data_IF_645511814350
#
_entry.id   IF_645511814350
#
_cell.length_a   1.000
_cell.length_b   1.000
_cell.length_c   1.000
_cell.angle_alpha   90.00
_cell.angle_beta   90.00
_cell.angle_gamma   90.00
#
_symmetry.space_group_name_H-M   'P 1'
#
loop_
_entity.id
_entity.type
_entity.pdbx_description
1 polymer ?
#
# COMPACT_ATOMS: atom_id res chain seq x y z
N UNK A 1 14.24 1.91 24.86
CA UNK A 1 13.24 2.14 24.85
C UNK A 1 11.56 1.47 23.52
N UNK A 2 10.67 1.38 23.50
CA UNK A 2 9.85 0.91 22.66
C UNK A 2 9.81 1.45 21.79
N UNK A 3 10.14 2.92 21.25
CA UNK A 3 10.32 3.53 20.13
C UNK A 3 12.16 2.94 19.10
N UNK A 4 12.59 3.06 20.11
CA UNK A 4 14.23 2.60 19.15
C UNK A 4 13.77 1.19 18.58
N UNK A 5 13.25 -0.24 19.77
CA UNK A 5 13.06 -1.12 19.50
C UNK A 5 11.85 -1.51 17.77
N UNK A 6 11.53 -0.40 17.86
CA UNK A 6 10.39 -0.59 16.41
C UNK A 6 11.46 -0.47 15.34
N UNK A 7 12.34 1.25 15.48
CA UNK A 7 12.95 1.44 14.65
C UNK A 7 14.18 0.63 14.13
N UNK A 8 14.90 -0.40 15.01
CA UNK A 8 15.23 -0.98 14.82
C UNK A 8 15.18 -2.93 13.93
N UNK A 9 14.35 -3.19 14.99
CA UNK A 9 13.69 -4.53 14.77
C UNK A 9 12.53 -4.67 13.41
N UNK A 10 11.58 -3.61 13.81
CA UNK A 10 10.52 -3.13 12.63
C UNK A 10 10.87 -3.79 11.01
N UNK A 11 11.77 -3.15 10.79
CA UNK A 11 12.61 -3.51 9.41
C UNK A 11 12.93 -4.99 9.11
N UNK A 12 13.52 -5.20 9.88
CA UNK A 12 13.81 -6.79 10.11
C UNK A 12 12.83 -7.81 10.00
N UNK A 13 11.85 -8.40 10.81
CA UNK A 13 10.42 -8.79 10.88
C UNK A 13 9.48 -8.29 10.19
N UNK A 14 9.60 -7.53 9.72
CA UNK A 14 8.88 -6.56 8.27
C UNK A 14 9.34 -7.99 7.02
N UNK A 15 10.68 -7.69 7.15
CA UNK A 15 11.33 -8.50 5.83
C UNK A 15 11.15 -10.22 5.98
N UNK A 16 11.41 -10.50 7.48
CA UNK A 16 10.76 -12.33 7.44
C UNK A 16 9.19 -12.29 7.34
N UNK A 17 8.40 -11.53 7.82
CA UNK A 17 7.06 -11.89 7.25
C UNK A 17 6.71 -11.82 5.63
N UNK A 18 7.12 -10.28 5.44
CA UNK A 18 7.49 -10.42 3.30
C UNK A 18 7.97 -11.87 2.91
N UNK A 19 8.74 -12.20 3.12
CA UNK A 19 9.39 -13.49 2.38
C UNK A 19 8.24 -15.25 3.10
N UNK A 20 7.17 -15.15 4.22
CA UNK A 20 6.76 -15.85 4.52
C UNK A 20 5.34 -15.63 4.31
N UNK A 21 4.80 -14.80 3.58
CA UNK A 21 3.58 -14.64 2.87
C UNK A 21 3.81 -14.56 0.86
N UNK A 22 4.02 -15.79 0.93
CA UNK A 22 4.23 -16.19 -0.57
C UNK A 22 2.75 -15.87 -1.67
N UNK A 23 1.46 -16.48 -0.78
CA UNK A 23 0.44 -16.82 -1.62
C UNK A 23 -0.47 -15.39 -1.28
N UNK A 24 -0.57 -14.32 -1.67
CA UNK A 24 -1.87 -13.60 -1.97
C UNK A 24 -2.78 -13.85 -2.60
N UNK A 25 -4.18 -13.60 -1.92
CA UNK A 25 -5.13 -14.15 -2.62
C UNK A 25 -5.74 -13.30 -3.91
N UNK A 26 -5.88 -13.58 -5.24
CA UNK A 26 -6.08 -12.74 -6.15
C UNK A 26 -7.23 -11.34 -6.02
N UNK A 27 -7.78 -11.58 -5.17
CA UNK A 27 -8.32 -10.00 -5.01
C UNK A 27 -7.29 -9.49 -4.23
N UNK A 28 -7.39 -8.21 -4.54
CA UNK A 28 -6.29 -6.99 -3.94
C UNK A 28 -7.03 -5.64 -3.62
N UNK A 29 -6.87 -5.17 -2.74
CA UNK A 29 -7.72 -3.98 -2.59
C UNK A 29 -6.62 -2.66 -2.32
N UNK A 30 -6.66 -1.79 -3.00
CA UNK A 30 -5.26 -0.95 -3.05
C UNK A 30 -5.78 0.76 -2.94
N UNK A 31 -5.09 0.83 -1.99
CA UNK A 31 -5.83 2.53 -1.09
C UNK A 31 -4.48 3.36 -0.93
N UNK A 32 -4.67 4.50 -1.35
CA UNK A 32 -4.04 5.75 -1.01
C UNK A 32 -4.18 6.63 0.41
N UNK A 33 -3.12 6.74 1.51
CA UNK A 33 -3.30 7.78 2.29
C UNK A 33 -2.24 8.45 2.32
N UNK A 34 -2.71 9.47 2.88
CA UNK A 34 -1.28 10.58 3.06
C UNK A 34 -0.93 10.53 4.57
N UNK A 35 0.06 10.90 5.33
CA UNK A 35 0.85 11.40 6.19
C UNK A 35 2.38 12.75 6.10
N UNK A 36 1.88 13.01 6.95
CA UNK A 36 2.92 14.64 7.49
C UNK A 36 4.37 14.08 8.14
N UNK A 37 5.13 14.56 7.21
CA UNK A 37 6.80 14.50 7.63
C UNK A 37 7.42 15.90 7.83
N UNK A 38 7.63 16.31 9.03
CA UNK A 38 8.46 17.68 9.23
C UNK A 38 7.61 18.68 8.28
N UNK A 39 6.35 18.43 8.73
CA UNK A 39 5.08 19.34 7.74
C UNK A 39 4.93 19.63 6.12
N UNK A 40 5.46 18.41 5.40
CA UNK A 40 5.34 18.09 4.37
C UNK A 40 4.46 16.97 4.15
N UNK A 41 3.72 16.79 2.91
CA UNK A 41 2.88 15.79 2.80
C UNK A 41 3.57 14.94 1.86
N UNK A 42 3.23 13.67 2.46
CA UNK A 42 3.99 12.63 1.59
C UNK A 42 2.93 11.18 1.93
N UNK A 43 2.72 10.41 0.77
CA UNK A 43 1.82 9.54 0.45
C UNK A 43 1.88 7.82 0.57
N UNK A 44 1.13 7.56 1.03
CA UNK A 44 1.52 6.07 1.55
C UNK A 44 0.33 4.84 1.02
N UNK A 45 0.98 4.47 -0.62
CA UNK A 45 0.26 3.29 -0.96
C UNK A 45 0.30 2.14 -0.07
N UNK A 46 -1.19 1.16 -0.24
CA UNK A 46 -1.33 0.30 0.51
C UNK A 46 -1.48 -1.04 0.10
N UNK A 47 -1.19 -1.97 -0.26
CA UNK A 47 -2.37 -2.95 -0.71
C UNK A 47 -2.54 -4.36 0.24
N UNK A 48 -4.03 -4.77 0.45
CA UNK A 48 -3.78 -5.85 1.29
C UNK A 48 -4.87 -6.45 0.32
N UNK A 49 -4.95 -8.38 0.49
CA UNK A 49 -5.67 -9.55 -0.20
C UNK A 49 -6.74 -9.21 0.60
N UNK A 50 -7.98 -10.35 0.00
CA UNK A 50 -9.67 -10.34 0.59
C UNK A 50 -9.88 -10.48 1.42
N UNK A 51 -8.23 -11.40 2.36
CA UNK A 51 -8.80 -11.69 3.91
C UNK A 51 -8.35 -10.57 4.68
N UNK A 52 -7.96 -9.23 4.05
CA UNK A 52 -7.15 -7.76 4.92
C UNK A 52 -5.58 -8.55 5.53
N UNK A 53 -4.96 -9.22 4.58
CA UNK A 53 -3.88 -8.98 4.90
C UNK A 53 -2.89 -8.26 4.41
N UNK A 54 -2.03 -7.71 5.03
CA UNK A 54 -1.04 -6.48 4.26
C UNK A 54 -0.14 -7.44 3.44
N UNK A 55 -0.29 -6.84 2.27
CA UNK A 55 0.47 -7.04 0.84
C UNK A 55 2.00 -6.51 0.68
N UNK A 56 1.58 -5.12 0.33
CA UNK A 56 2.56 -4.11 0.66
C UNK A 56 2.42 -2.87 1.19
N UNK A 57 3.32 -2.13 1.68
CA UNK A 57 3.23 -0.72 2.20
C UNK A 57 4.50 -0.52 1.48
N UNK A 58 4.10 1.21 0.71
CA UNK A 58 5.38 1.97 -0.16
C UNK A 58 4.77 3.39 0.41
N UNK A 59 5.76 4.38 0.86
CA UNK A 59 5.71 5.12 1.12
C UNK A 59 6.64 6.64 -0.28
N UNK A 60 6.10 7.18 -0.72
CA UNK A 60 6.37 8.61 -1.30
C UNK A 60 6.63 9.93 -0.79
N UNK A 61 6.99 10.66 -1.93
CA UNK A 61 7.02 11.76 -1.62
C UNK A 61 6.00 12.67 -2.61
N UNK A 62 5.89 11.80 -3.54
CA UNK A 62 5.03 12.86 -4.40
C UNK A 62 3.75 11.87 -5.27
N UNK A 63 2.60 12.09 -5.00
CA UNK A 63 1.02 11.63 -5.87
C UNK A 63 1.11 11.82 -7.29
N UNK A 64 1.60 10.63 -8.07
CA UNK A 64 1.29 10.76 -9.48
C UNK A 64 1.25 9.56 -10.02
N UNK A 65 0.95 9.54 -11.44
CA UNK A 65 0.55 8.38 -11.94
C UNK A 65 1.37 7.42 -11.89
N UNK A 66 2.94 7.61 -12.05
CA UNK A 66 3.71 7.05 -11.73
C UNK A 66 4.18 6.37 -10.78
N UNK A 67 3.73 6.88 -9.51
CA UNK A 67 3.99 6.07 -8.25
C UNK A 67 3.02 5.40 -8.22
N UNK A 68 1.79 5.71 -8.52
CA UNK A 68 0.66 4.13 -8.19
C UNK A 68 0.99 3.35 -9.25
N UNK A 69 1.30 3.56 -10.93
CA UNK A 69 1.61 2.21 -11.59
C UNK A 69 2.73 1.35 -10.84
N UNK A 70 4.31 2.00 -10.40
CA UNK A 70 5.56 1.45 -9.98
C UNK A 70 4.98 0.45 -8.75
N UNK A 71 3.85 1.02 -8.34
CA UNK A 71 3.39 -0.01 -6.91
C UNK A 71 2.91 -1.56 -7.06
N UNK A 72 1.57 -0.81 -8.11
CA UNK A 72 1.35 -1.72 -8.81
C UNK A 72 2.05 -3.07 -9.49
N UNK A 73 2.67 -2.42 -10.17
CA UNK A 73 3.55 -3.34 -11.00
C UNK A 73 4.68 -3.98 -9.76
N UNK A 74 5.07 -3.19 -8.72
CA UNK A 74 6.17 -4.29 -7.91
C UNK A 74 5.24 -5.29 -7.13
N UNK A 75 3.85 -5.22 -6.27
CA UNK A 75 2.63 -6.52 -6.34
C UNK A 75 2.65 -7.75 -7.37
N UNK A 76 2.46 -6.69 -8.34
CA UNK A 76 2.63 -8.21 -9.65
C UNK A 76 3.97 -9.15 -9.53
N UNK A 77 4.84 -8.19 -9.45
CA UNK A 77 6.43 -9.15 -9.81
C UNK A 77 6.42 -9.74 -8.81
N UNK A 78 5.50 -9.76 -7.37
CA UNK A 78 6.04 -9.97 -6.36
C UNK A 78 5.11 -11.75 -5.67
N UNK A 79 3.61 -11.08 -6.21
CA UNK A 79 2.17 -12.03 -6.12
C UNK A 79 2.23 -12.54 -7.37
N UNK A 80 2.40 -12.23 -8.75
CA UNK A 80 1.84 -12.62 -9.82
C UNK A 80 0.51 -11.72 -10.09
N UNK A 81 -0.30 -12.02 -11.21
CA UNK A 81 -1.29 -11.27 -11.62
C UNK A 81 -2.57 -11.44 -10.48
N UNK A 82 -2.96 -10.37 -10.48
CA UNK A 82 -4.74 -10.03 -9.96
C UNK A 82 -5.56 -10.54 -10.87
N UNK A 83 -6.85 -11.42 -10.02
CA UNK A 83 -7.97 -11.48 -10.81
C UNK A 83 -8.75 -10.57 -11.08
N UNK A 84 -8.46 -9.86 -9.62
CA UNK A 84 -9.52 -8.25 -9.42
C UNK A 84 -9.03 -7.12 -8.66
N UNK A 85 -8.70 -6.09 -8.80
CA UNK A 85 -8.32 -4.87 -7.83
C UNK A 85 -9.01 -4.24 -7.95
N UNK A 86 -9.71 -3.43 -6.56
CA UNK A 86 -10.50 -3.24 -6.52
C UNK A 86 -9.79 -1.76 -5.40
N UNK A 87 -10.32 -0.55 -5.69
CA UNK A 87 -9.53 0.70 -5.78
C UNK A 87 -10.68 1.53 -5.02
N UNK A 88 -10.15 2.98 -4.89
CA UNK A 88 -11.26 3.78 -5.42
C UNK A 88 -11.29 4.44 -5.82
N UNK A 89 -11.91 5.99 -6.04
CA UNK A 89 -12.23 6.80 -7.51
C UNK A 89 -11.31 7.66 -8.09
N UNK A 90 -10.11 7.61 -6.90
CA UNK A 90 -9.14 8.64 -7.41
C UNK A 90 -8.59 8.51 -9.19
N UNK A 91 -8.44 9.49 -9.98
CA UNK A 91 -8.21 9.45 -11.36
C UNK A 91 -7.04 9.13 -11.22
N UNK A 92 -5.65 9.40 -10.79
CA UNK A 92 -4.45 9.03 -10.94
C UNK A 92 -4.47 7.46 -10.50
N UNK A 93 -5.01 6.90 -9.68
CA UNK A 93 -5.14 5.20 -9.76
C UNK A 93 -6.18 4.58 -11.09
N UNK A 94 -7.39 5.34 -11.51
CA UNK A 94 -7.60 4.68 -12.67
C UNK A 94 -6.57 4.84 -13.71
N UNK A 95 -6.00 5.73 -14.00
CA UNK A 95 -5.00 5.46 -15.07
C UNK A 95 -4.05 5.02 -14.77
N UNK A 96 -3.23 4.76 -13.39
CA UNK A 96 -1.85 3.73 -13.16
C UNK A 96 -2.58 2.28 -13.80
N UNK A 97 -4.22 2.15 -12.89
CA UNK A 97 -4.58 0.56 -13.37
C UNK A 97 -4.67 -0.10 -14.87
N UNK A 98 -4.94 1.10 -15.77
CA UNK A 98 -5.49 0.74 -17.11
C UNK A 98 -4.04 0.86 -17.80
N UNK A 99 -3.03 1.32 -17.35
CA UNK A 99 -1.80 1.05 -18.20
C UNK A 99 -1.24 -0.29 -17.99
N UNK A 100 -0.98 -0.36 -16.22
CA UNK A 100 -1.24 -1.87 -15.83
C UNK A 100 -1.77 -3.24 -16.57
N UNK A 101 -3.33 -3.19 -16.74
CA UNK A 101 -3.86 -3.98 -17.32
C UNK A 101 -3.42 -4.20 -19.16
N UNK A 102 -3.29 -3.08 -19.31
CA UNK A 102 -2.02 -2.91 -20.39
C UNK A 102 -1.04 -3.82 -20.48
N UNK A 103 -0.31 -3.46 -19.56
CA UNK A 103 1.11 -3.74 -19.95
C UNK A 103 1.55 -4.96 -19.74
N UNK A 104 0.54 -5.49 -18.55
CA UNK A 104 0.95 -6.86 -17.85
C UNK A 104 -0.19 -8.05 -18.40
N UNK A 105 -1.13 -7.25 -19.92
CA UNK A 105 -2.07 -7.81 -20.25
C UNK A 105 -3.04 -8.84 -19.11
N UNK A 106 -3.74 -8.24 -18.65
CA UNK A 106 -4.60 -8.93 -17.54
C UNK A 106 -6.35 -8.75 -17.94
N UNK A 107 -7.06 -9.53 -17.44
CA UNK A 107 -8.77 -8.88 -17.77
C UNK A 107 -8.72 -7.97 -18.29
N UNK A 108 -9.61 -7.02 -18.81
CA UNK A 108 -10.27 -5.46 -19.17
C UNK A 108 -11.05 -5.54 -17.81
N UNK A 109 -12.01 -6.26 -17.13
CA UNK A 109 -12.85 -6.32 -16.13
C UNK A 109 -12.32 -6.62 -14.64
N UNK A 110 -10.83 -6.65 -14.65
CA UNK A 110 -9.78 -6.78 -13.33
C UNK A 110 -9.86 -5.46 -12.58
N UNK A 111 -10.02 -4.63 -12.89
CA UNK A 111 -10.00 -3.27 -12.24
C UNK A 111 -11.67 -3.04 -11.56
N UNK A 112 -12.18 -2.72 -9.84
CA UNK A 112 -13.34 -2.49 -9.91
C UNK A 112 -13.22 -1.25 -9.08
N UNK A 113 -13.68 -0.18 -8.79
CA UNK A 113 -13.86 1.00 -8.40
C UNK A 113 -14.90 1.09 -7.68
N UNK A 114 -15.09 0.64 -6.06
CA UNK A 114 -16.10 1.12 -5.27
C UNK A 114 -15.85 1.70 -4.21
N UNK A 115 -16.51 2.67 -3.75
CA UNK A 115 -16.30 3.53 -2.52
C UNK A 115 -16.79 2.07 -1.51
N UNK A 116 -17.63 1.37 -1.85
CA UNK A 116 -17.89 0.51 -0.04
C UNK A 116 -16.90 -0.51 -0.09
N UNK A 117 -16.21 -1.60 -1.28
CA UNK A 117 -15.72 -2.25 -1.31
C UNK A 117 -14.51 -1.87 -0.75
N UNK A 118 -14.02 -0.99 -0.66
CA UNK A 118 -12.73 -0.34 -0.13
C UNK A 118 -12.59 0.00 1.54
N UNK A 119 -14.01 -0.31 1.80
CA UNK A 119 -13.91 0.18 3.49
C UNK A 119 -13.03 -0.70 4.77
N UNK A 120 -12.98 -2.28 4.40
CA UNK A 120 -11.74 -3.02 4.77
C UNK A 120 -10.36 -2.73 5.13
N UNK A 121 -10.20 -1.81 3.96
CA UNK A 121 -8.95 -0.92 4.31
C UNK A 121 -8.58 0.55 4.49
N UNK A 122 -9.72 1.00 4.42
CA UNK A 122 -9.79 2.39 5.14
C UNK A 122 -9.91 2.50 6.63
N UNK A 123 -10.47 0.91 7.35
CA UNK A 123 -10.51 0.59 8.53
C UNK A 123 -9.23 0.65 8.99
N UNK A 124 -8.85 -0.17 8.46
CA UNK A 124 -7.05 -0.42 8.50
C UNK A 124 -6.40 0.69 8.91
N UNK A 125 -6.20 1.55 8.25
CA UNK A 125 -5.56 2.97 8.26
C UNK A 125 -5.59 3.95 9.10
N UNK A 126 -6.63 3.42 9.98
CA UNK A 126 -7.01 3.96 11.29
C UNK A 126 -5.69 4.51 12.55
N UNK A 127 -4.83 3.41 12.52
CA UNK A 127 -3.50 3.49 13.49
C UNK A 127 -2.73 4.35 12.65
N UNK A 128 -2.62 4.61 11.07
CA UNK A 128 -1.82 5.39 10.24
C UNK A 128 -2.23 6.65 10.85
N UNK A 129 -3.58 7.19 10.57
CA UNK A 129 -4.23 8.46 10.43
C UNK A 129 -4.00 9.25 12.19
N UNK A 130 -4.14 8.26 13.16
CA UNK A 130 -4.03 8.68 14.34
C UNK A 130 -2.48 9.48 14.62
N UNK A 131 -1.74 8.66 13.90
CA UNK A 131 0.08 8.97 14.01
C UNK A 131 0.43 10.20 12.29
N UNK A 132 -0.92 10.38 11.53
CA UNK A 132 -0.22 10.84 10.28
C UNK A 132 0.44 12.47 10.29
N UNK A 133 0.33 13.22 11.81
CA UNK A 133 1.27 14.12 11.87
C UNK A 133 2.73 14.12 12.83
N UNK A 134 2.96 13.07 13.27
CA UNK A 134 4.16 12.97 14.38
C UNK A 134 5.09 12.09 13.58
N UNK A 135 5.52 12.11 12.23
CA UNK A 135 6.66 11.50 11.78
C UNK A 135 7.71 12.43 11.60
N UNK A 136 8.66 12.32 12.01
CA UNK A 136 10.04 13.64 12.40
C UNK A 136 10.85 13.32 10.84
N UNK A 137 11.08 12.03 10.69
CA UNK A 137 11.76 11.56 9.07
C UNK A 137 11.08 10.84 8.05
N UNK A 138 12.02 10.61 6.62
CA UNK A 138 11.05 9.49 6.36
C UNK A 138 11.40 7.91 6.49
N UNK A 139 12.56 7.84 7.33
CA UNK A 139 13.29 6.33 7.70
C UNK A 139 12.61 6.20 8.89
N UNK A 140 12.30 6.99 9.67
CA UNK A 140 11.42 6.81 11.07
C UNK A 140 9.92 6.47 10.92
N UNK A 141 9.38 7.25 9.64
CA UNK A 141 8.30 7.39 9.17
C UNK A 141 7.99 5.70 8.72
N UNK A 142 8.83 4.83 7.64
CA UNK A 142 8.77 4.34 6.90
C UNK A 142 9.02 2.95 7.84
N UNK A 143 9.85 2.53 9.18
CA UNK A 143 10.09 1.99 9.96
C UNK A 143 9.17 1.41 11.03
N UNK A 144 8.34 2.70 11.39
CA UNK A 144 7.46 2.54 11.97
C UNK A 144 5.93 2.10 11.15
N UNK A 145 5.67 2.60 9.92
CA UNK A 145 4.70 1.91 9.41
C UNK A 145 5.06 0.32 9.31
N UNK A 146 5.89 -0.15 9.09
CA UNK A 146 6.50 -1.64 9.22
C UNK A 146 6.30 -2.27 9.98
N UNK A 147 6.40 -1.68 11.25
CA UNK A 147 5.83 -2.07 12.61
C UNK A 147 4.66 -2.12 13.32
N UNK A 148 4.05 -1.44 11.98
CA UNK A 148 2.15 -1.53 12.26
C UNK A 148 1.40 -2.43 11.66
N UNK A 149 2.57 -2.79 10.61
CA UNK A 149 1.85 -3.86 9.66
C UNK A 149 1.88 -5.23 10.70
#
# INVERSE_FOLDING_TARGET
TVYRWVQEYAPILYQIWKKKHKKAYYKWRIDETYIKIKGKWSYLYRAIDAEGHTLDIWLRKQRDNHSAYAFIKRLIKQFGKPQKVITDQAPSTKVAIAKVIKAFKLKPDCHCTSKYLNNLIEQDHRHIKVRKTRYQSINTAKNTLKGIE
#
